data_IF_956947432809
#
_entry.id   IF_956947432809
#
_cell.length_a   1.000
_cell.length_b   1.000
_cell.length_c   1.000
_cell.angle_alpha   90.00
_cell.angle_beta   90.00
_cell.angle_gamma   90.00
#
_symmetry.space_group_name_H-M   'P 1'
#
loop_
_entity.id
_entity.type
_entity.pdbx_description
1 polymer ?
#
# COMPACT_ATOMS: atom_id res chain seq x y z
N UNK A 1 2.33 -8.16 -12.86
CA UNK A 1 2.35 -6.75 -14.18
C UNK A 1 3.18 -5.54 -13.14
N UNK A 2 4.00 -5.27 -13.79
CA UNK A 2 5.13 -3.97 -13.45
C UNK A 2 4.43 -3.06 -13.28
N UNK A 3 3.90 -2.07 -12.72
CA UNK A 3 3.19 -0.87 -12.75
C UNK A 3 4.14 0.08 -13.55
N UNK A 4 4.74 0.47 -13.87
CA UNK A 4 5.76 1.02 -14.80
C UNK A 4 5.72 1.39 -16.12
N UNK A 5 5.10 0.48 -16.70
CA UNK A 5 4.86 0.53 -17.82
C UNK A 5 3.50 1.19 -18.52
N UNK A 6 3.01 2.07 -19.19
CA UNK A 6 1.65 2.55 -19.64
C UNK A 6 1.02 1.07 -20.17
N UNK A 7 0.11 1.26 -18.99
CA UNK A 7 -0.96 0.09 -19.29
C UNK A 7 -2.06 0.41 -20.33
N UNK A 8 -1.71 -0.41 -22.12
CA UNK A 8 -2.23 -0.32 -22.77
C UNK A 8 -3.34 -0.65 -23.00
N UNK A 9 -4.33 -0.46 -22.46
CA UNK A 9 -5.90 -0.93 -22.44
C UNK A 9 -6.62 -0.38 -23.89
N UNK A 10 -6.22 -1.30 -24.64
CA UNK A 10 -6.93 -1.20 -26.31
C UNK A 10 -8.97 -1.13 -25.58
N UNK A 11 -9.27 0.28 -26.71
CA UNK A 11 -10.70 0.82 -26.43
C UNK A 11 -11.15 1.25 -25.25
N UNK A 12 -11.62 2.99 -25.52
CA UNK A 12 -11.91 3.64 -25.02
C UNK A 12 -12.51 3.85 -24.02
N UNK A 13 -14.01 2.63 -23.67
CA UNK A 13 -14.75 2.33 -22.96
C UNK A 13 -14.03 1.53 -21.44
N UNK A 14 -13.45 0.51 -22.13
CA UNK A 14 -12.24 -0.30 -20.99
C UNK A 14 -11.16 0.71 -20.05
N UNK A 15 -10.61 1.95 -21.05
CA UNK A 15 -9.56 2.57 -20.20
C UNK A 15 -10.44 3.77 -19.56
N UNK A 16 -11.55 4.09 -19.65
CA UNK A 16 -12.51 5.05 -18.93
C UNK A 16 -12.65 4.39 -17.51
N UNK A 17 -13.41 2.92 -17.86
CA UNK A 17 -13.89 2.09 -16.81
C UNK A 17 -12.80 1.80 -15.35
N UNK A 18 -11.64 1.17 -16.32
CA UNK A 18 -9.97 1.48 -15.63
C UNK A 18 -9.44 2.85 -14.95
N UNK A 19 -9.63 3.52 -15.50
CA UNK A 19 -8.82 4.99 -14.70
C UNK A 19 -10.07 5.31 -13.85
N UNK A 20 -11.36 5.11 -13.98
CA UNK A 20 -12.37 5.44 -12.48
C UNK A 20 -11.95 4.15 -11.47
N UNK A 21 -11.88 3.30 -11.87
CA UNK A 21 -11.64 2.43 -10.32
C UNK A 21 -10.07 2.63 -9.77
N UNK A 22 -8.90 3.17 -10.72
CA UNK A 22 -7.70 4.03 -10.53
C UNK A 22 -7.71 4.60 -9.57
N UNK A 23 -8.43 5.71 -10.30
CA UNK A 23 -9.39 6.95 -9.36
C UNK A 23 -9.34 6.76 -8.20
N UNK A 24 -10.47 5.98 -7.69
CA UNK A 24 -11.77 5.80 -6.89
C UNK A 24 -11.25 4.75 -6.07
N UNK A 25 -10.26 3.52 -6.08
CA UNK A 25 -10.23 2.44 -5.37
C UNK A 25 -11.38 1.37 -5.71
N UNK A 26 -11.53 0.92 -4.33
CA UNK A 26 -12.87 0.13 -4.70
C UNK A 26 -13.94 0.28 -4.96
N UNK A 27 -14.86 -0.14 -5.77
CA UNK A 27 -16.01 0.51 -6.52
C UNK A 27 -17.01 -0.57 -6.96
N UNK A 28 -17.91 -0.17 -5.75
CA UNK A 28 -19.27 -1.18 -6.47
C UNK A 28 -19.62 -0.86 -8.19
N UNK A 29 -19.63 -1.89 -8.29
CA UNK A 29 -19.85 -1.98 -10.13
C UNK A 29 -20.74 -1.42 -10.87
N UNK A 30 -21.89 -1.18 -9.76
CA UNK A 30 -23.50 -0.60 -10.13
C UNK A 30 -23.10 0.87 -10.10
N UNK A 31 -22.39 1.25 -9.38
CA UNK A 31 -22.29 2.47 -9.05
C UNK A 31 -21.23 3.05 -9.73
N UNK A 32 -19.93 2.70 -10.22
CA UNK A 32 -18.96 2.80 -11.05
C UNK A 32 -19.81 3.07 -12.64
N UNK A 33 -20.95 2.10 -13.09
CA UNK A 33 -21.39 2.27 -14.46
C UNK A 33 -22.37 3.28 -14.05
N UNK A 34 -23.18 3.64 -13.26
CA UNK A 34 -24.10 4.92 -12.95
C UNK A 34 -22.93 6.28 -13.38
N UNK A 35 -22.10 6.44 -12.42
CA UNK A 35 -21.47 7.26 -12.52
C UNK A 35 -20.71 7.70 -14.02
N UNK A 36 -20.07 6.81 -14.11
CA UNK A 36 -19.17 6.84 -15.68
C UNK A 36 -19.96 7.08 -17.24
N UNK A 37 -21.62 6.09 -17.01
CA UNK A 37 -22.16 6.45 -18.20
C UNK A 37 -23.47 6.81 -17.88
N UNK A 38 -23.66 7.97 -17.36
CA UNK A 38 -25.34 8.45 -16.60
C UNK A 38 -25.93 8.70 -17.75
N UNK A 39 -25.93 8.98 -18.86
CA UNK A 39 -26.41 9.16 -19.99
C UNK A 39 -27.29 8.10 -20.28
N UNK A 40 -26.57 6.84 -20.43
CA UNK A 40 -27.41 5.66 -20.32
C UNK A 40 -28.64 5.09 -19.51
N UNK A 41 -30.11 5.15 -20.45
CA UNK A 41 -30.67 4.73 -20.05
C UNK A 41 -31.12 3.40 -18.60
N UNK A 42 -31.62 3.96 -17.46
CA UNK A 42 -31.52 2.82 -15.99
C UNK A 42 -32.24 2.08 -16.57
N UNK A 43 -31.67 0.82 -16.46
CA UNK A 43 -32.18 -0.56 -16.30
C UNK A 43 -32.68 -1.29 -17.58
N UNK A 44 -31.53 -0.72 -19.01
CA UNK A 44 -31.18 -0.86 -20.36
C UNK A 44 -30.86 -2.14 -19.93
N UNK A 45 -31.14 -3.60 -21.09
CA UNK A 45 -30.29 -4.90 -21.00
C UNK A 45 -29.08 -4.63 -21.45
N UNK A 46 -28.98 -3.85 -22.73
CA UNK A 46 -28.17 -3.50 -23.84
C UNK A 46 -26.71 -3.17 -22.96
N UNK A 47 -27.18 -1.67 -22.49
CA UNK A 47 -26.22 -1.16 -21.75
C UNK A 47 -25.33 -2.06 -20.71
N UNK A 48 -26.01 -2.78 -20.03
CA UNK A 48 -25.50 -3.37 -19.07
C UNK A 48 -25.02 -4.22 -19.57
N UNK A 49 -24.76 -4.85 -20.67
CA UNK A 49 -24.02 -6.13 -21.24
C UNK A 49 -22.74 -5.41 -21.68
N UNK A 50 -23.30 -4.19 -22.20
CA UNK A 50 -22.11 -3.72 -23.38
C UNK A 50 -20.96 -3.31 -21.67
N UNK A 51 -21.82 -2.57 -20.46
CA UNK A 51 -20.55 -2.68 -19.44
C UNK A 51 -19.82 -3.69 -18.78
N UNK A 52 -20.92 -4.92 -18.23
CA UNK A 52 -20.03 -6.24 -18.42
C UNK A 52 -19.24 -6.68 -19.05
N UNK A 53 -19.45 -6.44 -20.43
CA UNK A 53 -18.35 -7.16 -21.30
C UNK A 53 -17.31 -6.48 -21.01
N UNK A 54 -16.87 -4.93 -21.38
CA UNK A 54 -15.57 -4.54 -20.85
C UNK A 54 -15.10 -4.74 -19.71
N UNK A 55 -15.92 -5.22 -18.67
CA UNK A 55 -15.51 -5.51 -17.06
C UNK A 55 -14.84 -6.50 -17.22
N UNK A 56 -15.41 -7.56 -17.85
CA UNK A 56 -14.80 -9.25 -18.08
C UNK A 56 -13.93 -9.29 -18.68
N UNK A 57 -13.71 -8.70 -20.22
CA UNK A 57 -12.12 -8.27 -20.73
C UNK A 57 -11.41 -7.58 -19.44
N UNK A 58 -11.12 -6.80 -18.92
CA UNK A 58 -10.28 -5.90 -18.23
C UNK A 58 -9.97 -7.53 -16.94
N UNK A 59 -10.94 -7.74 -16.56
CA UNK A 59 -10.77 -9.16 -15.64
C UNK A 59 -10.21 -10.07 -16.44
N UNK A 60 -10.43 -10.87 -17.40
CA UNK A 60 -9.62 -11.65 -18.14
C UNK A 60 -8.07 -11.00 -18.44
N UNK A 61 -7.62 -10.22 -19.29
CA UNK A 61 -6.64 -9.24 -19.12
C UNK A 61 -5.95 -9.00 -18.17
N UNK A 62 -6.34 -9.11 -16.48
CA UNK A 62 -5.91 -8.66 -15.34
C UNK A 62 -5.44 -7.91 -14.90
N UNK A 63 -6.54 -6.57 -15.51
CA UNK A 63 -6.54 -5.34 -14.93
C UNK A 63 -7.43 -4.75 -13.91
N UNK A 64 -8.61 -5.79 -13.81
CA UNK A 64 -9.23 -5.55 -12.64
C UNK A 64 -9.62 -6.76 -12.06
N UNK A 65 -9.95 -6.96 -10.69
CA UNK A 65 -10.58 -7.80 -10.27
C UNK A 65 -11.87 -7.69 -9.79
N UNK A 66 -12.93 -8.38 -9.68
CA UNK A 66 -13.78 -8.32 -8.34
C UNK A 66 -13.97 -8.83 -7.47
N UNK A 67 -14.30 -8.45 -6.33
CA UNK A 67 -14.58 -9.18 -5.09
C UNK A 67 -15.94 -9.68 -4.70
N UNK A 68 -16.24 -10.41 -3.37
CA UNK A 68 -17.14 -11.21 -3.22
C UNK A 68 -18.23 -9.88 -3.04
N UNK A 69 -18.46 -8.76 -2.70
CA UNK A 69 -19.18 -7.80 -2.83
C UNK A 69 -19.58 -7.08 -4.19
N UNK A 70 -19.34 -7.39 -5.32
CA UNK A 70 -19.51 -6.85 -6.87
C UNK A 70 -18.53 -5.64 -6.44
N UNK A 71 -17.85 -5.46 -6.37
CA UNK A 71 -16.59 -4.40 -6.16
C UNK A 71 -15.70 -4.82 -7.07
N UNK A 72 -15.45 -3.92 -7.81
CA UNK A 72 -14.25 -3.91 -8.67
C UNK A 72 -12.86 -2.82 -8.34
N UNK A 73 -11.86 -3.61 -8.63
CA UNK A 73 -10.53 -3.20 -7.98
C UNK A 73 -9.76 -3.34 -8.93
N UNK A 74 -8.46 -2.40 -8.99
CA UNK A 74 -7.07 -2.73 -9.59
C UNK A 74 -7.15 -3.87 -9.82
N UNK A 75 -6.21 -5.42 -10.58
CA UNK A 75 -5.68 -6.34 -10.73
C UNK A 75 -3.94 -5.93 -10.31
N UNK A 76 -3.84 -6.39 -9.36
CA UNK A 76 -2.21 -5.93 -9.37
C UNK A 76 -1.65 -7.36 -9.41
N UNK A 77 -1.37 -7.79 -10.06
CA UNK A 77 -0.33 -8.68 -10.33
C UNK A 77 0.71 -9.00 -9.95
N UNK A 78 0.88 -9.01 -8.50
CA UNK A 78 1.99 -9.75 -7.68
C UNK A 78 1.85 -10.77 -6.65
N UNK A 79 1.00 -11.86 -7.70
CA UNK A 79 0.94 -13.42 -7.01
C UNK A 79 2.09 -13.87 -7.31
N UNK A 80 3.24 -13.97 -7.75
CA UNK A 80 4.39 -14.80 -7.64
C UNK A 80 5.58 -14.18 -6.69
N UNK A 81 5.33 -12.99 -5.75
CA UNK A 81 5.38 -12.39 -4.97
C UNK A 81 5.71 -12.69 -3.46
N UNK A 82 5.69 -14.15 -3.47
CA UNK A 82 5.26 -14.44 -1.85
C UNK A 82 6.77 -15.09 -1.45
N UNK A 83 7.33 -14.43 -0.19
CA UNK A 83 7.77 -15.02 0.51
C UNK A 83 7.90 -15.87 1.59
N UNK A 84 8.29 -17.26 1.47
CA UNK A 84 7.93 -18.23 3.06
C UNK A 84 9.30 -18.52 3.83
N UNK A 85 9.79 -18.06 4.83
CA UNK A 85 10.74 -18.92 5.88
C UNK A 85 10.20 -18.98 7.09
N UNK A 86 10.55 -19.96 7.86
CA UNK A 86 10.53 -20.49 9.71
C UNK A 86 11.50 -19.98 10.19
N UNK A 87 11.60 -19.16 11.66
CA UNK A 87 12.28 -18.62 12.13
C UNK A 87 11.97 -18.68 13.60
N UNK A 88 12.72 -19.26 14.17
CA UNK A 88 12.16 -19.80 15.64
C UNK A 88 10.98 -20.61 15.86
N UNK A 89 10.37 -21.65 15.14
CA UNK A 89 9.09 -22.25 14.97
C UNK A 89 8.42 -21.37 14.54
N UNK A 90 7.78 -20.27 13.77
CA UNK A 90 7.43 -19.47 13.30
C UNK A 90 7.32 -19.41 11.71
N UNK A 91 6.37 -20.17 11.12
CA UNK A 91 6.13 -19.79 9.81
C UNK A 91 5.74 -18.50 8.94
N UNK A 92 6.71 -17.73 8.91
CA UNK A 92 6.22 -16.18 8.18
C UNK A 92 6.11 -16.60 6.41
N UNK A 93 4.67 -15.68 6.40
CA UNK A 93 4.76 -15.87 4.65
C UNK A 93 4.54 -13.76 4.35
N UNK A 94 6.08 -13.63 3.60
CA UNK A 94 5.52 -12.14 3.43
C UNK A 94 5.04 -11.63 1.88
N UNK A 95 4.15 -11.17 1.51
CA UNK A 95 3.46 -11.60 0.34
C UNK A 95 3.17 -9.70 0.24
N UNK A 96 2.82 -9.50 -1.22
CA UNK A 96 1.57 -8.18 -1.39
C UNK A 96 0.30 -8.30 -0.54
N UNK A 97 -0.17 -7.24 -0.48
CA UNK A 97 -1.36 -7.40 0.45
C UNK A 97 -2.83 -7.16 -0.44
N UNK A 98 -3.31 -7.84 -0.07
CA UNK A 98 -4.43 -8.02 -0.30
C UNK A 98 -5.64 -6.79 -0.01
N UNK A 99 -6.82 -6.11 -0.50
CA UNK A 99 -8.09 -6.12 0.45
C UNK A 99 -8.84 -6.81 1.56
N UNK A 100 -8.37 -8.12 1.83
CA UNK A 100 -8.26 -9.07 2.99
C UNK A 100 -8.06 -8.65 4.05
N UNK A 101 -6.51 -7.93 3.65
CA UNK A 101 -5.79 -7.87 4.83
C UNK A 101 -6.15 -6.32 5.61
N UNK A 102 -6.48 -5.68 4.81
CA UNK A 102 -6.98 -4.32 5.38
C UNK A 102 -7.32 -4.28 6.71
N UNK A 103 -8.57 -5.27 7.53
CA UNK A 103 -8.71 -4.90 8.97
C UNK A 103 -6.90 -5.57 9.76
N UNK A 104 -6.77 -6.91 9.82
CA UNK A 104 -5.48 -7.20 9.96
C UNK A 104 -4.12 -6.05 9.97
N UNK A 105 -3.97 -5.51 8.62
CA UNK A 105 -3.19 -4.09 9.15
C UNK A 105 -3.26 -3.05 9.75
N UNK A 106 -4.84 -2.48 9.92
CA UNK A 106 -5.07 -1.62 10.55
C UNK A 106 -4.89 -2.09 12.12
N UNK A 107 -5.37 -3.06 12.30
CA UNK A 107 -5.38 -3.94 13.58
C UNK A 107 -3.96 -3.69 13.84
N UNK A 108 -2.55 -4.05 12.89
CA UNK A 108 -1.54 -4.12 13.59
C UNK A 108 -0.65 -2.77 13.86
N UNK A 109 -0.52 -1.91 13.14
CA UNK A 109 -0.37 -0.57 12.95
C UNK A 109 -1.04 0.05 14.26
N UNK A 110 -2.62 -0.25 14.32
CA UNK A 110 -2.86 0.37 15.85
C UNK A 110 -1.75 0.23 17.62
N UNK A 111 -1.71 -1.14 17.54
CA UNK A 111 -0.64 -1.97 18.22
C UNK A 111 1.22 -1.74 18.42
N UNK A 112 0.94 -1.54 17.21
CA UNK A 112 2.23 -1.22 17.35
C UNK A 112 2.77 0.88 17.55
N UNK A 113 1.53 1.37 17.01
CA UNK A 113 1.36 2.46 17.43
C UNK A 113 1.57 2.49 19.42
N UNK A 114 0.33 1.54 19.99
CA UNK A 114 0.61 1.92 21.45
C UNK A 114 1.39 1.24 21.75
N UNK A 115 2.46 0.73 21.50
CA UNK A 115 3.54 -0.04 22.00
C UNK A 115 4.83 1.27 22.05
N UNK A 116 5.35 2.18 20.65
CA UNK A 116 6.27 2.82 20.66
C UNK A 116 5.87 3.87 19.98
N UNK A 117 4.76 4.20 20.05
CA UNK A 117 4.71 5.39 19.37
C UNK A 117 5.05 5.93 17.86
N UNK A 118 4.35 5.79 16.58
CA UNK A 118 4.54 6.05 15.51
C UNK A 118 3.47 6.73 14.79
N UNK A 119 3.83 8.05 14.38
CA UNK A 119 3.16 9.30 14.17
C UNK A 119 2.80 9.01 12.63
N UNK A 120 3.68 8.51 11.88
CA UNK A 120 3.14 8.28 10.16
C UNK A 120 2.60 6.91 9.89
N UNK A 121 2.61 6.30 10.79
CA UNK A 121 1.97 4.64 11.07
C UNK A 121 0.92 5.19 11.56
N UNK A 122 0.13 6.24 12.16
CA UNK A 122 -1.34 6.26 13.20
C UNK A 122 -1.88 6.83 12.18
N UNK A 123 -1.36 7.78 11.35
CA UNK A 123 -1.79 9.00 9.99
C UNK A 123 -2.62 8.11 8.90
N UNK A 124 -1.44 6.80 8.68
CA UNK A 124 -1.60 5.51 7.75
C UNK A 124 -3.07 4.79 7.99
N UNK A 125 -3.08 4.23 9.55
CA UNK A 125 -4.33 3.56 9.68
C UNK A 125 -5.42 4.99 9.73
N UNK A 126 -5.53 5.65 10.25
CA UNK A 126 -6.57 6.59 10.07
C UNK A 126 -7.08 7.17 8.84
N UNK A 127 -5.84 7.03 7.53
CA UNK A 127 -6.44 7.18 5.93
C UNK A 127 -7.09 6.01 6.01
N UNK A 128 -6.80 4.63 6.58
CA UNK A 128 -7.15 3.40 6.09
C UNK A 128 -8.71 3.11 6.42
N UNK A 129 -8.76 3.65 7.39
CA UNK A 129 -10.03 3.21 8.45
C UNK A 129 -11.12 4.30 7.89
N UNK A 130 -10.48 5.55 7.10
CA UNK A 130 -11.94 6.54 6.18
C UNK A 130 -11.95 6.17 5.15
N UNK A 131 -10.84 5.56 4.75
CA UNK A 131 -11.34 5.50 3.38
C UNK A 131 -11.74 3.66 2.34
N UNK A 132 -11.28 2.90 3.73
CA UNK A 132 -12.17 1.66 3.13
C UNK A 132 -10.98 0.90 2.20
N UNK A 133 -10.34 1.75 1.80
CA UNK A 133 -9.24 1.22 0.56
C UNK A 133 -7.78 1.24 0.60
N UNK A 134 -7.28 -0.16 0.82
CA UNK A 134 -5.80 -0.50 0.81
C UNK A 134 -4.94 0.21 -0.29
N UNK A 135 -5.36 -0.28 -1.34
CA UNK A 135 -4.58 0.35 -2.51
C UNK A 135 -4.74 1.12 -3.40
N UNK A 136 -3.95 2.17 -3.73
CA UNK A 136 -4.79 3.28 -4.49
C UNK A 136 -3.10 3.54 -5.68
N UNK A 137 -4.07 3.65 -6.89
CA UNK A 137 -3.01 4.15 -7.72
C UNK A 137 -3.93 5.23 -8.27
N UNK A 138 -3.55 6.38 -8.26
CA UNK A 138 -4.62 7.85 -9.18
C UNK A 138 -3.51 8.56 -10.02
N UNK A 139 -4.05 9.52 -10.34
CA UNK A 139 -3.38 11.15 -10.48
C UNK A 139 -2.86 11.83 -9.32
N UNK A 140 -2.91 11.45 -8.86
CA UNK A 140 -2.42 12.01 -7.38
C UNK A 140 -1.34 11.45 -6.13
N UNK A 141 -1.76 10.10 -5.96
CA UNK A 141 -0.41 9.40 -5.72
C UNK A 141 -0.81 7.70 -6.19
N UNK A 142 0.12 6.88 -5.36
CA UNK A 142 0.38 5.47 -5.67
C UNK A 142 0.72 4.93 -4.54
N UNK A 143 -0.49 4.09 -3.27
CA UNK A 143 -0.25 3.39 -2.17
C UNK A 143 0.13 1.84 -2.30
N UNK A 144 1.45 1.55 -1.78
CA UNK A 144 1.62 -0.01 -1.76
C UNK A 144 1.66 -0.86 -0.38
N UNK A 145 1.21 -1.75 -0.22
CA UNK A 145 1.45 -2.65 0.82
C UNK A 145 2.10 -4.38 0.73
N UNK A 146 2.96 -4.42 1.28
CA UNK A 146 3.42 -5.65 1.91
C UNK A 146 2.64 -5.94 3.47
N UNK A 147 2.56 -7.65 3.41
CA UNK A 147 2.57 -7.40 4.96
C UNK A 147 2.80 -9.19 5.16
N UNK A 148 3.48 -9.25 6.16
CA UNK A 148 4.14 -10.63 6.85
C UNK A 148 2.42 -11.19 7.49
N UNK A 149 2.67 -12.32 7.62
CA UNK A 149 1.90 -13.74 8.11
C UNK A 149 2.10 -14.11 8.37
N UNK A 150 1.53 -14.68 9.79
CA UNK A 150 1.81 -16.20 10.54
C UNK A 150 0.18 -16.75 10.88
N UNK A 151 0.38 -18.41 10.50
CA UNK A 151 -1.32 -18.54 10.40
C UNK A 151 -2.46 -17.78 9.26
N UNK A 152 -1.70 -17.07 8.57
CA UNK A 152 -3.02 -16.05 8.10
C UNK A 152 -3.47 -14.73 8.68
N UNK A 153 -2.54 -14.70 10.14
CA UNK A 153 -3.08 -13.49 10.71
C UNK A 153 -1.53 -12.29 10.47
N UNK A 154 -1.94 -10.92 9.68
CA UNK A 154 -1.24 -10.11 9.55
C UNK A 154 -0.32 -9.91 10.72
N UNK A 155 0.84 -9.98 10.96
CA UNK A 155 2.04 -9.25 12.27
C UNK A 155 2.81 -8.39 12.30
N UNK A 156 2.62 -7.86 10.71
CA UNK A 156 3.55 -7.03 10.13
C UNK A 156 3.37 -6.39 8.97
N UNK A 157 3.79 -5.00 8.74
CA UNK A 157 3.29 -4.40 7.23
C UNK A 157 4.23 -3.67 6.33
N UNK A 158 4.69 -3.33 5.68
CA UNK A 158 5.24 -2.50 4.88
C UNK A 158 4.32 -1.65 4.10
N UNK A 159 4.00 -0.38 4.11
CA UNK A 159 3.57 0.51 3.34
C UNK A 159 4.55 1.45 2.60
N UNK A 160 3.91 1.83 1.31
CA UNK A 160 5.11 2.84 0.71
C UNK A 160 3.73 3.87 -0.37
N UNK A 161 4.14 5.02 -0.12
CA UNK A 161 3.32 5.92 -0.66
C UNK A 161 3.92 6.78 -1.87
N UNK A 162 3.45 6.95 -3.07
CA UNK A 162 4.26 7.12 -4.16
C UNK A 162 3.74 8.93 -4.91
N UNK A 163 4.34 9.91 -4.33
CA UNK A 163 3.51 10.83 -4.74
C UNK A 163 3.83 11.26 -6.45
N UNK A 164 2.21 11.11 -7.15
CA UNK A 164 2.21 11.31 -8.73
C UNK A 164 2.67 12.39 -9.18
N UNK A 165 3.08 13.93 -8.44
CA UNK A 165 3.41 15.20 -9.14
C UNK A 165 4.79 14.65 -9.60
N UNK A 166 5.02 15.05 -10.74
CA UNK A 166 6.09 14.92 -11.87
C UNK A 166 7.68 15.05 -11.41
N UNK A 167 7.66 15.90 -10.60
CA UNK A 167 8.97 16.45 -9.42
C UNK A 167 9.28 15.86 -8.57
N UNK A 168 8.16 14.74 -7.93
CA UNK A 168 8.48 14.14 -6.94
C UNK A 168 8.26 12.67 -7.01
N UNK A 169 7.96 12.26 -8.21
CA UNK A 169 7.66 10.77 -8.80
C UNK A 169 8.72 9.49 -8.35
N UNK A 170 9.88 9.85 -8.66
CA UNK A 170 10.84 9.41 -8.30
C UNK A 170 11.17 9.17 -6.73
N UNK A 171 10.42 9.38 -5.62
CA UNK A 171 10.33 9.07 -4.36
C UNK A 171 9.47 8.52 -3.88
N UNK A 172 9.43 8.02 -2.81
CA UNK A 172 8.80 7.09 -2.03
C UNK A 172 9.00 7.10 -0.34
N UNK A 173 7.46 7.30 0.15
CA UNK A 173 7.39 7.89 2.18
C UNK A 173 7.22 6.27 2.62
N UNK A 174 7.87 5.91 3.15
CA UNK A 174 7.79 4.47 3.43
C UNK A 174 7.38 4.70 4.90
N UNK A 175 6.35 3.24 5.53
CA UNK A 175 6.49 3.15 6.43
C UNK A 175 6.34 1.27 6.66
N UNK A 176 7.16 1.21 8.02
CA UNK A 176 7.12 -0.45 7.93
C UNK A 176 6.76 -0.62 9.74
N UNK A 177 6.46 -1.58 10.04
CA UNK A 177 6.23 -2.06 11.81
C UNK A 177 6.14 -3.93 11.93
N UNK A 178 6.50 -4.12 12.88
CA UNK A 178 6.31 -5.80 13.26
C UNK A 178 5.56 -5.42 14.74
N UNK A 179 4.56 -6.35 15.09
CA UNK A 179 3.50 -6.47 16.02
C UNK A 179 5.71 -7.16 17.33
N UNK A 180 5.21 -6.84 18.71
CA UNK A 180 6.61 -6.98 19.73
C UNK A 180 6.58 -8.51 19.68
N UNK A 181 6.07 -9.41 19.28
CA UNK A 181 5.97 -10.55 20.04
C UNK A 181 6.45 -11.49 18.67
N UNK A 182 6.74 -10.40 17.44
CA UNK A 182 7.18 -11.06 16.19
C UNK A 182 8.49 -10.20 15.84
N UNK A 183 9.32 -9.91 16.60
CA UNK A 183 10.32 -8.96 16.39
C UNK A 183 11.73 -9.48 16.35
N UNK A 184 12.59 -9.73 16.04
CA UNK A 184 13.81 -10.48 15.98
C UNK A 184 14.02 -11.59 15.36
N UNK A 185 13.45 -12.18 14.45
CA UNK A 185 12.64 -12.76 13.42
C UNK A 185 12.86 -12.74 11.82
N UNK A 186 13.70 -11.39 11.84
CA UNK A 186 14.28 -11.08 10.46
C UNK A 186 12.82 -10.46 9.68
N UNK A 187 11.40 -10.63 10.14
CA UNK A 187 10.20 -9.86 9.48
C UNK A 187 10.60 -8.52 9.10
N UNK A 188 10.91 -7.72 9.83
CA UNK A 188 11.09 -6.41 9.63
C UNK A 188 12.13 -6.16 8.01
N UNK A 189 13.08 -6.80 8.39
CA UNK A 189 13.86 -7.07 7.54
C UNK A 189 13.17 -7.42 5.53
N UNK A 190 12.69 -8.79 6.28
CA UNK A 190 11.95 -9.21 4.70
C UNK A 190 10.95 -8.20 4.01
N UNK A 191 10.28 -7.53 5.49
CA UNK A 191 9.20 -6.48 4.77
C UNK A 191 10.11 -5.22 4.22
N UNK A 192 11.01 -4.47 4.84
CA UNK A 192 11.98 -3.64 4.10
C UNK A 192 12.41 -4.07 2.79
N UNK A 193 13.16 -5.13 2.74
CA UNK A 193 13.75 -5.64 1.66
C UNK A 193 12.91 -5.75 0.55
N UNK A 194 11.66 -6.52 0.71
CA UNK A 194 10.41 -6.43 -0.41
C UNK A 194 10.02 -5.00 -1.02
N UNK A 195 9.97 -3.86 -0.02
CA UNK A 195 9.60 -3.01 -0.35
C UNK A 195 10.65 -2.09 -1.21
N UNK A 196 11.79 -1.94 -0.65
CA UNK A 196 12.67 -1.68 -1.40
C UNK A 196 12.83 -2.55 -2.81
N UNK A 197 12.74 -3.31 -3.12
CA UNK A 197 12.62 -4.08 -3.99
C UNK A 197 12.07 -3.75 -5.12
N UNK A 198 10.37 -3.66 -4.75
CA UNK A 198 9.34 -3.03 -5.74
C UNK A 198 9.73 -1.23 -5.71
N UNK A 199 10.08 -1.01 -4.69
CA UNK A 199 10.52 0.88 -5.18
C UNK A 199 11.20 0.62 -6.32
N UNK A 200 12.51 -0.03 -6.39
CA UNK A 200 13.21 0.03 -7.31
C UNK A 200 12.82 -0.22 -8.73
N UNK A 201 12.10 -1.29 -8.62
CA UNK A 201 11.56 -1.52 -10.05
C UNK A 201 10.35 -0.83 -10.44
N UNK A 202 9.87 -0.29 -9.51
CA UNK A 202 9.11 0.81 -10.27
C UNK A 202 9.59 2.38 -10.30
N UNK A 203 11.07 2.65 -9.96
CA UNK A 203 11.35 3.01 -10.93
C UNK A 203 12.05 4.61 -9.29
N UNK A 204 11.60 4.16 -8.30
CA UNK A 204 11.67 5.24 -7.50
C UNK A 204 13.36 4.73 -7.12
N UNK A 205 14.18 6.28 -7.33
CA UNK A 205 15.67 6.50 -6.72
C UNK A 205 15.50 7.02 -6.06
N UNK A 206 14.23 7.22 -4.30
CA UNK A 206 15.16 7.54 -3.33
C UNK A 206 13.22 6.64 -2.49
N UNK A 207 14.02 6.30 -1.64
CA UNK A 207 12.99 5.91 -0.58
C UNK A 207 13.37 6.28 0.69
N UNK A 208 12.18 7.42 1.37
CA UNK A 208 12.43 7.98 2.83
C UNK A 208 11.18 7.58 3.71
N UNK A 209 11.56 7.68 4.81
CA UNK A 209 10.87 8.50 6.22
C UNK A 209 10.81 9.27 7.15
N UNK A 210 10.64 9.20 8.53
CA UNK A 210 10.27 9.73 9.65
C UNK A 210 9.70 9.11 10.89
N UNK A 211 11.08 9.25 11.43
CA UNK A 211 10.92 8.27 13.47
C UNK A 211 10.93 9.24 14.29
N UNK A 212 10.56 9.25 15.14
CA UNK A 212 10.48 9.70 16.36
C UNK A 212 11.90 9.70 17.01
N UNK A 213 12.29 10.63 17.21
CA UNK A 213 13.94 10.34 17.83
C UNK A 213 14.43 8.85 19.50
N UNK A 214 13.01 8.86 19.83
CA UNK A 214 12.72 7.74 20.75
C UNK A 214 12.25 6.66 20.46
N UNK A 215 12.53 6.30 19.00
CA UNK A 215 12.34 4.91 18.71
C UNK A 215 13.76 4.49 18.06
N UNK A 216 14.85 4.63 19.48
CA UNK A 216 16.48 4.32 19.10
C UNK A 216 16.17 2.50 18.31
N UNK A 217 15.69 1.62 18.41
CA UNK A 217 15.41 0.83 17.61
C UNK A 217 15.33 0.75 16.31
N UNK A 218 14.18 1.66 15.87
CA UNK A 218 13.75 1.53 14.25
C UNK A 218 15.04 2.12 13.59
N UNK A 219 16.07 3.47 14.35
CA UNK A 219 16.65 4.05 14.00
C UNK A 219 17.94 3.65 13.58
N UNK A 220 18.43 2.35 14.71
CA UNK A 220 19.42 1.93 14.46
C UNK A 220 19.44 0.64 13.38
N UNK A 221 17.52 -0.08 13.40
CA UNK A 221 17.39 -0.74 12.29
C UNK A 221 17.99 -0.15 11.20
N UNK A 222 17.80 0.91 10.66
CA UNK A 222 17.68 1.16 9.26
C UNK A 222 19.25 1.86 8.98
N UNK A 223 19.62 2.50 10.27
CA UNK A 223 21.19 2.62 9.84
C UNK A 223 21.98 1.33 9.67
N UNK A 224 21.42 0.52 9.67
CA UNK A 224 22.75 -1.10 9.71
C UNK A 224 22.51 -1.41 8.57
N UNK A 225 21.20 -1.25 7.73
CA UNK A 225 20.41 -1.04 6.51
C UNK A 225 20.78 -0.06 5.01
N UNK A 226 21.84 0.57 6.21
CA UNK A 226 22.45 1.28 5.16
C UNK A 226 22.04 2.92 4.42
N UNK A 227 20.82 3.19 5.48
CA UNK A 227 19.38 4.13 5.96
C UNK A 227 20.62 5.33 6.23
N UNK A 228 20.60 6.81 5.67
CA UNK A 228 21.22 7.97 6.21
C UNK A 228 20.02 8.78 6.84
N UNK A 229 20.67 9.18 7.91
CA UNK A 229 19.87 10.83 8.45
C UNK A 229 20.19 11.81 7.20
N UNK A 230 18.56 12.17 6.94
CA UNK A 230 19.13 13.62 6.32
C UNK A 230 19.11 14.74 6.99
N UNK A 231 17.90 14.62 7.87
CA UNK A 231 17.64 15.88 8.54
C UNK A 231 17.25 15.26 10.07
N UNK A 232 17.17 16.29 11.03
CA UNK A 232 16.14 16.02 12.90
C UNK A 232 16.20 17.54 12.79
N UNK A 233 14.40 17.21 13.05
CA UNK A 233 13.61 18.28 13.34
C UNK A 233 13.47 18.74 14.88
N UNK A 234 14.04 19.29 15.51
CA UNK A 234 13.68 19.76 16.96
C UNK A 234 12.16 19.86 17.20
N UNK A 235 11.87 19.41 18.85
CA UNK A 235 10.25 19.73 18.47
C UNK A 235 9.46 19.68 17.35
N UNK A 236 9.17 18.54 17.23
CA UNK A 236 8.59 18.66 15.68
C UNK A 236 7.51 17.68 16.27
N UNK A 237 7.13 16.94 16.88
CA UNK A 237 6.20 16.00 17.30
C UNK A 237 5.54 16.44 19.45
N UNK A 238 4.70 16.51 19.20
CA UNK A 238 4.09 16.75 20.71
C UNK A 238 2.96 15.24 20.88
N UNK A 239 3.75 14.36 22.08
CA UNK A 239 3.27 13.72 22.81
C UNK A 239 2.77 13.89 23.94
N UNK A 240 1.44 13.65 24.27
CA UNK A 240 0.59 14.85 25.46
C UNK A 240 1.93 15.95 25.69
N UNK A 241 2.12 16.14 26.78
CA UNK A 241 3.03 17.64 27.60
C UNK A 241 4.65 17.31 26.78
N UNK A 242 4.85 16.59 26.32
CA UNK A 242 6.42 16.43 26.08
C UNK A 242 7.14 16.31 24.52
N UNK A 243 8.07 16.86 23.99
CA UNK A 243 7.70 17.04 22.64
C UNK A 243 9.17 16.50 22.22
N UNK A 244 8.78 15.88 21.08
CA UNK A 244 9.80 14.53 20.21
C UNK A 244 10.67 15.30 19.31
N UNK A 245 11.83 14.86 18.67
CA UNK A 245 12.40 15.27 17.41
C UNK A 245 12.43 14.21 16.51
N UNK A 246 11.61 14.81 15.41
CA UNK A 246 11.49 14.05 13.82
C UNK A 246 12.95 13.73 13.51
N UNK A 247 13.06 12.34 13.06
CA UNK A 247 14.67 11.95 12.50
C UNK A 247 13.78 11.44 11.40
N UNK A 248 14.56 12.31 10.36
CA UNK A 248 14.35 11.89 8.80
C UNK A 248 15.18 10.91 8.12
N UNK A 249 15.07 9.70 7.81
CA UNK A 249 15.98 9.14 6.77
C UNK A 249 15.17 8.58 5.29
N UNK A 250 16.72 7.99 4.86
CA UNK A 250 16.65 7.71 3.52
C UNK A 250 17.29 6.65 2.71
N UNK A 251 17.76 6.24 2.44
CA UNK A 251 18.22 5.46 1.23
C UNK A 251 18.30 5.60 -0.38
N UNK A 252 18.36 5.28 -1.29
CA UNK A 252 18.61 5.28 -2.80
C UNK A 252 18.78 3.65 -2.85
N UNK A 253 17.57 2.86 -2.96
CA UNK A 253 17.99 1.83 -3.44
C UNK A 253 18.28 1.28 -4.45
#
# INVERSE_FOLDING_TARGET
MVLTDPITIDGDERERIYGYVEAHGAVDTRQARRDLFPQDPHGDPQHERAFRHNVAILKRDGYLEEGEDDTLRIAIDLSDEREEFSADDVDVTIRPASQEDLTGIVGAIRRVVEEMTSIEAESVADALDHEDVLLRHNDVESRMFFVATVDGDVVGWAHLHVPKLEKLSHTAELTVGVLEEYRGIGIGSGLLDRALEWALENGQEKVYQSVPSTNEEAIAFFEDRGWTIEAVREDHYKLDEEYIDEVMMAISP
#
